data_IF_909579599529
#
_entry.id   IF_909579599529
#
_cell.length_a   1.000
_cell.length_b   1.000
_cell.length_c   1.000
_cell.angle_alpha   90.00
_cell.angle_beta   90.00
_cell.angle_gamma   90.00
#
_symmetry.space_group_name_H-M   'P 1'
#
loop_
_entity.id
_entity.type
_entity.pdbx_description
1 polymer ?
#
# COMPACT_ATOMS: atom_id res chain seq x y z
N UNK A 1 -2.68 10.81 -23.53
CA UNK A 1 -1.54 10.79 -23.18
C UNK A 1 -1.62 11.30 -21.83
N UNK A 2 -1.00 10.98 -20.75
CA UNK A 2 -1.21 11.91 -19.32
C UNK A 2 0.27 12.55 -19.04
N UNK A 3 -0.49 13.77 -19.12
CA UNK A 3 0.78 14.73 -18.51
C UNK A 3 1.49 14.27 -17.54
N UNK A 4 2.70 14.76 -17.90
CA UNK A 4 4.01 14.34 -16.78
C UNK A 4 3.51 14.96 -15.25
N UNK A 5 3.94 14.05 -14.33
CA UNK A 5 3.29 14.61 -13.45
C UNK A 5 4.28 15.41 -12.69
N UNK A 6 3.47 16.25 -11.88
CA UNK A 6 3.85 17.95 -11.58
C UNK A 6 4.82 17.81 -10.20
N UNK A 7 5.74 18.90 -10.29
CA UNK A 7 6.30 18.82 -8.88
C UNK A 7 5.54 19.07 -7.80
N UNK A 8 5.98 18.58 -6.66
CA UNK A 8 5.11 17.93 -5.50
C UNK A 8 3.94 16.90 -5.57
N UNK A 9 3.80 16.36 -6.95
CA UNK A 9 3.35 15.33 -6.72
C UNK A 9 4.15 13.86 -6.18
N UNK A 10 4.96 13.70 -5.79
CA UNK A 10 5.66 12.78 -5.21
C UNK A 10 6.65 13.40 -3.63
N UNK A 11 6.40 12.55 -2.57
CA UNK A 11 7.34 13.26 -1.35
C UNK A 11 7.71 11.87 -1.52
N UNK A 12 9.15 11.75 -0.76
CA UNK A 12 9.82 10.70 -0.30
C UNK A 12 10.44 10.80 1.26
N UNK A 13 9.34 9.55 2.19
CA UNK A 13 9.90 9.67 3.53
C UNK A 13 11.15 9.01 3.62
N UNK A 14 12.28 9.63 4.03
CA UNK A 14 13.60 8.83 4.22
C UNK A 14 13.80 9.22 6.08
N UNK A 15 14.43 7.90 6.89
CA UNK A 15 14.85 8.26 7.93
C UNK A 15 13.65 8.93 8.85
N UNK A 16 12.04 8.87 8.47
CA UNK A 16 11.47 9.48 9.10
C UNK A 16 11.19 8.61 10.16
N UNK A 17 10.88 9.20 11.70
CA UNK A 17 9.99 8.90 12.75
C UNK A 17 8.60 8.13 12.37
N UNK A 18 8.73 7.24 12.75
CA UNK A 18 7.47 6.22 12.60
C UNK A 18 6.01 6.97 12.80
N UNK A 19 6.08 7.77 14.12
CA UNK A 19 5.09 8.63 14.12
C UNK A 19 4.61 10.07 13.15
N UNK A 20 5.47 10.32 12.25
CA UNK A 20 5.84 11.18 11.31
C UNK A 20 5.15 10.33 10.22
N UNK A 21 6.12 8.91 9.92
CA UNK A 21 4.64 8.06 8.96
C UNK A 21 3.66 8.16 8.88
N UNK A 22 3.00 7.56 10.49
CA UNK A 22 1.79 7.35 10.81
C UNK A 22 0.90 8.42 10.44
N UNK A 23 1.29 9.69 10.80
CA UNK A 23 1.05 11.16 10.35
C UNK A 23 0.67 10.95 8.83
N UNK A 24 1.08 10.70 8.50
CA UNK A 24 0.84 10.53 6.59
C UNK A 24 0.39 10.29 6.01
N UNK A 25 0.10 8.81 6.44
CA UNK A 25 -0.29 7.87 6.32
C UNK A 25 -1.84 7.94 6.36
N UNK A 26 -2.36 8.85 7.90
CA UNK A 26 -3.45 8.92 8.45
C UNK A 26 -4.08 10.26 7.63
N UNK A 27 -3.46 11.03 6.31
CA UNK A 27 -3.77 11.56 5.26
C UNK A 27 -3.99 10.81 4.17
N UNK A 28 -3.86 9.89 3.37
CA UNK A 28 -4.19 8.93 2.56
C UNK A 28 -5.58 8.41 2.50
N UNK A 29 -6.08 8.40 1.13
CA UNK A 29 -7.30 7.55 0.60
C UNK A 29 -7.15 6.37 0.55
N UNK A 30 -5.62 6.24 0.00
CA UNK A 30 -5.80 4.42 -0.40
C UNK A 30 -3.80 4.29 0.26
N UNK A 31 -3.12 3.26 0.44
CA UNK A 31 -1.98 2.60 0.69
C UNK A 31 -2.08 1.62 0.17
N UNK A 32 -1.02 1.39 -0.90
CA UNK A 32 -0.77 0.44 -1.64
C UNK A 32 1.06 0.02 -1.55
N UNK A 33 1.38 -0.97 -0.78
CA UNK A 33 2.85 -1.51 -0.31
C UNK A 33 3.01 -3.37 -0.24
N UNK A 34 4.10 -3.81 -0.06
CA UNK A 34 4.36 -4.89 -0.55
C UNK A 34 4.21 -5.04 1.15
N UNK A 35 4.71 -6.87 1.36
CA UNK A 35 4.80 -7.58 2.76
C UNK A 35 5.64 -6.24 3.88
N UNK A 36 5.33 -6.24 4.46
CA UNK A 36 6.34 -4.60 5.47
C UNK A 36 4.99 -4.18 6.35
N UNK A 37 6.21 -3.97 7.49
CA UNK A 37 6.00 -3.12 8.62
C UNK A 37 5.06 -1.69 8.33
N UNK A 38 5.32 -1.20 7.44
CA UNK A 38 4.46 0.11 7.07
C UNK A 38 3.15 -0.12 6.84
N UNK A 39 3.01 -1.27 5.87
CA UNK A 39 1.99 -2.25 5.23
C UNK A 39 0.56 -2.45 6.30
N UNK A 40 1.46 -2.56 7.15
CA UNK A 40 0.76 -3.12 8.99
C UNK A 40 0.40 -1.88 9.57
N UNK A 41 1.35 -0.79 9.82
CA UNK A 41 0.84 0.35 10.17
C UNK A 41 -0.20 0.82 9.60
N UNK A 42 -0.32 1.09 8.15
CA UNK A 42 -1.64 1.71 7.24
C UNK A 42 -2.69 0.50 7.65
N UNK A 43 -2.58 -0.50 7.37
CA UNK A 43 -3.74 -0.95 7.68
C UNK A 43 -4.63 -1.05 9.30
N UNK A 44 -3.60 -0.80 10.26
CA UNK A 44 -3.77 -0.60 11.59
C UNK A 44 -4.56 0.75 11.97
N UNK A 45 -4.43 1.65 11.24
CA UNK A 45 -4.79 3.31 11.36
C UNK A 45 -6.04 3.80 10.18
N UNK A 46 -6.03 2.49 10.06
CA UNK A 46 -7.46 2.36 9.40
C UNK A 46 -7.56 2.89 7.82
N UNK A 47 -6.60 2.75 6.93
CA UNK A 47 -6.60 3.42 5.92
C UNK A 47 -6.79 2.45 4.75
N UNK A 48 -7.67 2.56 3.75
CA UNK A 48 -7.87 2.19 2.75
C UNK A 48 -6.43 0.82 2.16
N UNK A 49 -6.13 -0.36 2.25
CA UNK A 49 -5.15 -0.68 1.91
C UNK A 49 -4.99 -2.12 1.24
N UNK A 50 -3.82 -2.22 0.31
CA UNK A 50 -3.74 -2.86 -0.98
C UNK A 50 -2.23 -3.39 -0.92
N UNK A 51 -2.47 -5.05 -0.39
CA UNK A 51 -0.68 -5.42 0.49
C UNK A 51 -0.75 -6.18 -0.47
N UNK A 52 0.64 -6.18 -1.36
CA UNK A 52 1.08 -6.97 -2.23
C UNK A 52 2.03 -8.21 -1.91
N UNK A 53 1.47 -9.65 -2.05
CA UNK A 53 2.30 -10.97 -1.31
C UNK A 53 2.96 -11.42 -2.29
N UNK A 54 4.23 -11.19 -2.59
CA UNK A 54 5.13 -12.08 -3.45
C UNK A 54 5.65 -13.88 -2.14
N UNK A 55 7.01 -14.02 -2.06
CA UNK A 55 6.81 -15.41 -1.22
C UNK A 55 6.48 -16.10 -0.09
N UNK A 56 5.75 -14.60 0.52
CA UNK A 56 5.48 -14.93 1.85
C UNK A 56 3.87 -15.05 1.86
N UNK A 57 3.66 -16.04 2.67
CA UNK A 57 1.89 -16.61 3.10
C UNK A 57 1.18 -15.35 3.83
N UNK A 58 0.26 -14.96 2.96
CA UNK A 58 -0.94 -13.92 4.03
C UNK A 58 -1.34 -14.60 4.64
N UNK A 59 -1.56 -15.74 4.86
CA UNK A 59 -2.41 -16.87 5.82
C UNK A 59 -1.63 -16.25 7.07
N UNK A 60 -0.33 -15.98 7.36
CA UNK A 60 0.76 -15.88 8.65
C UNK A 60 1.06 -14.51 8.66
N UNK A 61 0.80 -13.55 7.67
CA UNK A 61 1.71 -12.21 7.56
C UNK A 61 0.69 -11.37 7.12
N UNK A 62 -0.55 -11.29 6.86
CA UNK A 62 -1.93 -10.21 5.96
C UNK A 62 -2.05 -9.67 7.04
N UNK A 63 -1.69 -7.76 6.61
CA UNK A 63 -2.20 -7.13 7.68
C UNK A 63 -3.52 -6.89 8.14
N UNK A 64 -3.64 -6.26 9.46
CA UNK A 64 -5.07 -6.56 10.10
C UNK A 64 -5.35 -5.25 9.97
N UNK A 65 -6.78 -5.09 9.23
CA UNK A 65 -7.44 -3.16 9.52
C UNK A 65 -8.84 -3.59 8.98
N UNK A 66 -9.69 -2.12 9.04
CA UNK A 66 -10.97 -2.35 8.73
C UNK A 66 -11.49 -3.24 7.36
N UNK A 67 -10.30 -1.80 6.60
CA UNK A 67 -10.16 -2.05 4.83
C UNK A 67 -8.94 -2.53 4.15
N UNK A 68 -8.82 -3.74 3.88
CA UNK A 68 -7.66 -4.82 3.58
C UNK A 68 -8.54 -5.49 2.06
N UNK A 69 -7.35 -5.18 1.19
CA UNK A 69 -7.01 -6.13 -0.21
C UNK A 69 -5.95 -6.91 -0.33
N UNK A 70 -6.03 -8.69 -0.24
CA UNK A 70 -4.95 -8.94 -0.52
C UNK A 70 -4.35 -9.26 -1.97
N UNK A 71 -3.04 -9.17 -2.43
CA UNK A 71 -3.21 -9.48 -4.01
C UNK A 71 -1.82 -10.37 -3.51
N UNK A 72 -1.68 -11.79 -3.95
CA UNK A 72 -0.58 -12.44 -4.01
C UNK A 72 -0.32 -13.18 -5.41
N UNK A 73 0.87 -12.99 -5.80
CA UNK A 73 1.66 -13.67 -6.73
C UNK A 73 3.18 -13.81 -7.16
N UNK A 74 3.60 -15.36 -6.95
CA UNK A 74 4.77 -15.97 -6.84
C UNK A 74 5.01 -16.26 -8.70
N UNK A 75 6.28 -15.19 -9.30
CA UNK A 75 6.85 -14.20 -8.04
C UNK A 75 6.47 -12.75 -8.53
N UNK A 76 6.37 -11.98 -7.36
CA UNK A 76 5.83 -10.82 -7.16
C UNK A 76 5.71 -10.10 -8.40
N UNK A 77 7.09 -9.86 -9.24
CA UNK A 77 7.39 -9.12 -10.20
C UNK A 77 6.30 -9.31 -11.16
N UNK A 78 5.91 -10.54 -11.38
CA UNK A 78 5.19 -10.42 -12.53
C UNK A 78 3.96 -10.30 -12.35
N UNK A 79 3.43 -9.77 -11.35
CA UNK A 79 2.31 -9.34 -11.05
C UNK A 79 2.02 -8.56 -12.21
N UNK A 80 0.32 -8.32 -12.76
CA UNK A 80 -0.02 -7.06 -13.49
C UNK A 80 -0.07 -5.97 -13.03
N UNK A 81 -0.12 -4.87 -13.90
CA UNK A 81 -0.27 -3.57 -12.60
C UNK A 81 -1.94 -3.45 -12.64
N UNK A 82 -2.76 -3.67 -13.75
CA UNK A 82 -4.37 -4.15 -13.69
C UNK A 82 -4.93 -4.13 -12.56
N UNK A 83 -5.00 -5.48 -11.92
CA UNK A 83 -5.86 -5.58 -10.41
C UNK A 83 -5.08 -5.02 -9.11
N UNK A 84 -3.91 -4.42 -9.48
CA UNK A 84 -3.64 -3.49 -8.30
C UNK A 84 -4.32 -2.02 -8.86
N UNK A 85 -4.55 -1.56 -10.03
CA UNK A 85 -4.94 -0.38 -10.26
C UNK A 85 -6.39 -0.65 -9.69
N UNK A 86 -7.34 -1.80 -9.71
CA UNK A 86 -8.38 -1.98 -10.03
C UNK A 86 -9.09 -1.74 -8.36
N UNK A 87 -7.83 -3.02 -7.33
CA UNK A 87 -8.15 -2.74 -6.20
C UNK A 87 -7.74 -1.28 -5.50
N UNK A 88 -7.35 -0.57 -5.84
CA UNK A 88 -7.16 0.94 -5.59
C UNK A 88 -7.80 1.90 -5.89
N UNK A 89 -8.64 1.82 -6.85
CA UNK A 89 -9.99 2.70 -7.93
C UNK A 89 -10.75 2.19 -6.71
N UNK A 90 -10.89 0.59 -6.03
CA UNK A 90 -11.78 0.42 -5.31
C UNK A 90 -12.06 1.22 -4.04
N UNK A 91 -10.92 1.51 -3.75
CA UNK A 91 -11.06 2.14 -2.34
C UNK A 91 -11.41 3.82 -2.30
N UNK A 92 -11.41 4.39 -3.41
CA UNK A 92 -11.55 5.87 -3.78
C UNK A 92 -12.58 6.10 -3.97
#
# INVERSE_FOLDING_TARGET
MLPPPQPGMFASLIDEPLLHVAHYLQQCSCYIGNDSGITHLAAMLGVPTVALFGPTEPANWRPIGPTVTIIQKHPLQTLPVEPVLTAVLHHL
#
